data_IF_485919314967
#
_entry.id   IF_485919314967
#
_cell.length_a   1.000
_cell.length_b   1.000
_cell.length_c   1.000
_cell.angle_alpha   90.00
_cell.angle_beta   90.00
_cell.angle_gamma   90.00
#
_symmetry.space_group_name_H-M   'P 1'
#
loop_
_entity.id
_entity.type
_entity.pdbx_description
1 polymer ?
#
# COMPACT_ATOMS: atom_id res chain seq x y z
N UNK A 1 3.98 -22.36 -59.05
CA UNK A 1 3.77 -22.95 -58.12
C UNK A 1 3.82 -21.86 -56.71
N UNK A 2 2.61 -21.88 -55.68
CA UNK A 2 2.74 -20.96 -54.73
C UNK A 2 3.21 -21.86 -53.15
N UNK A 3 4.15 -20.83 -53.02
CA UNK A 3 5.15 -20.98 -52.06
C UNK A 3 4.06 -21.15 -50.63
N UNK A 4 3.79 -22.21 -49.98
CA UNK A 4 2.95 -22.35 -48.92
C UNK A 4 3.81 -21.73 -47.69
N UNK A 5 3.33 -20.76 -47.06
CA UNK A 5 3.69 -20.12 -45.84
C UNK A 5 3.25 -20.81 -44.82
N UNK A 6 4.62 -21.30 -43.71
CA UNK A 6 3.76 -21.96 -42.84
C UNK A 6 3.17 -21.18 -41.88
N UNK A 7 2.17 -21.96 -41.65
CA UNK A 7 1.30 -20.90 -40.64
C UNK A 7 2.10 -21.05 -39.18
N UNK A 8 2.30 -19.65 -38.95
CA UNK A 8 2.83 -19.58 -37.54
C UNK A 8 1.66 -20.29 -36.63
N UNK A 9 1.56 -20.96 -35.69
CA UNK A 9 1.30 -21.54 -34.88
C UNK A 9 1.24 -20.24 -34.11
N UNK A 10 -0.24 -19.68 -33.92
CA UNK A 10 -0.93 -18.29 -33.24
C UNK A 10 -1.18 -19.08 -31.78
N UNK A 11 0.16 -19.25 -31.14
CA UNK A 11 -0.32 -19.39 -29.38
C UNK A 11 -1.20 -18.91 -29.09
N UNK A 12 -2.55 -19.56 -28.48
CA UNK A 12 -3.67 -19.16 -27.74
C UNK A 12 -3.47 -18.42 -26.85
N UNK A 13 -3.95 -16.91 -27.48
CA UNK A 13 -3.87 -15.85 -26.72
C UNK A 13 -4.20 -15.32 -25.38
N UNK A 14 -5.03 -16.69 -25.00
CA UNK A 14 -5.20 -17.10 -23.67
C UNK A 14 -4.22 -17.66 -22.30
N UNK A 15 -3.30 -18.74 -23.49
CA UNK A 15 -2.05 -19.31 -22.55
C UNK A 15 -1.27 -17.88 -22.67
N UNK A 16 -0.56 -16.92 -23.76
CA UNK A 16 0.49 -15.64 -23.86
C UNK A 16 -0.05 -15.20 -22.61
N UNK A 17 -1.11 -14.70 -22.47
CA UNK A 17 -1.91 -13.91 -21.13
C UNK A 17 -1.38 -14.38 -19.72
N UNK A 18 -1.44 -15.55 -19.59
CA UNK A 18 -1.62 -16.38 -18.75
C UNK A 18 0.13 -16.14 -17.66
N UNK A 19 1.14 -16.78 -19.07
CA UNK A 19 2.43 -16.54 -18.59
C UNK A 19 3.20 -15.52 -18.68
N UNK A 20 2.74 -14.94 -19.33
CA UNK A 20 3.11 -13.04 -19.19
C UNK A 20 2.68 -12.44 -18.05
N UNK A 21 1.47 -12.24 -17.39
CA UNK A 21 1.31 -12.27 -16.20
C UNK A 21 2.04 -12.66 -14.71
N UNK A 22 2.21 -14.37 -15.45
CA UNK A 22 3.27 -15.13 -14.26
C UNK A 22 4.62 -14.52 -14.03
N UNK A 23 5.20 -14.09 -15.43
CA UNK A 23 6.78 -13.72 -15.56
C UNK A 23 6.35 -12.47 -15.36
N UNK A 24 5.96 -11.51 -15.56
CA UNK A 24 6.06 -10.24 -15.15
C UNK A 24 5.57 -10.09 -13.43
N UNK A 25 4.88 -10.80 -12.95
CA UNK A 25 4.38 -10.34 -11.63
C UNK A 25 6.24 -11.55 -10.70
N UNK A 26 6.38 -12.22 -10.91
CA UNK A 26 7.44 -13.03 -10.15
C UNK A 26 8.91 -11.80 -10.90
N UNK A 27 9.22 -11.20 -11.86
CA UNK A 27 10.10 -10.60 -11.99
C UNK A 27 9.87 -9.46 -11.29
N UNK A 28 8.63 -8.57 -10.89
CA UNK A 28 8.74 -7.16 -10.56
C UNK A 28 9.07 -7.73 -8.82
N UNK A 29 8.54 -9.35 -8.31
CA UNK A 29 8.81 -9.16 -6.67
C UNK A 29 9.86 -9.77 -7.13
N UNK A 30 10.39 -10.61 -7.20
CA UNK A 30 12.08 -10.94 -7.51
C UNK A 30 13.25 -9.80 -7.55
N UNK A 31 12.92 -8.98 -8.30
CA UNK A 31 13.58 -7.10 -8.57
C UNK A 31 13.50 -6.86 -7.04
N UNK A 32 12.20 -6.53 -6.54
CA UNK A 32 12.15 -5.78 -5.12
C UNK A 32 13.02 -6.51 -4.00
N UNK A 33 12.82 -8.23 -4.13
CA UNK A 33 14.06 -8.78 -3.31
C UNK A 33 15.09 -8.76 -3.15
N UNK A 34 15.46 -8.87 -4.48
CA UNK A 34 17.09 -8.61 -4.87
C UNK A 34 17.57 -7.53 -4.59
N UNK A 35 17.13 -6.19 -4.40
CA UNK A 35 17.32 -4.78 -4.71
C UNK A 35 16.83 -3.81 -3.57
N UNK A 36 17.55 -3.94 -2.45
CA UNK A 36 16.72 -3.12 -1.29
C UNK A 36 15.91 -2.04 -1.25
N UNK A 37 16.85 -1.12 -2.22
CA UNK A 37 15.65 -0.09 -2.61
C UNK A 37 14.62 0.03 -3.63
N UNK A 38 14.14 -1.10 -4.22
CA UNK A 38 13.50 -1.43 -5.65
C UNK A 38 12.32 -2.35 -4.10
N UNK A 39 12.58 -2.42 -2.80
CA UNK A 39 11.88 -3.44 -2.52
C UNK A 39 9.89 -2.53 -2.21
N UNK A 40 10.05 -1.38 -2.15
CA UNK A 40 8.23 -1.10 -2.60
C UNK A 40 7.79 -1.61 -4.01
N UNK A 41 8.58 -1.61 -4.97
CA UNK A 41 8.29 -2.21 -6.08
C UNK A 41 7.34 -3.55 -5.90
N UNK A 42 7.88 -4.65 -4.80
CA UNK A 42 6.92 -5.63 -4.95
C UNK A 42 5.77 -5.61 -4.71
N UNK A 43 5.15 -4.82 -3.88
CA UNK A 43 3.68 -4.24 -3.68
C UNK A 43 3.04 -4.34 -4.96
N UNK A 44 3.57 -3.65 -6.36
CA UNK A 44 2.84 -3.66 -7.56
C UNK A 44 2.80 -5.17 -8.49
N UNK A 45 3.52 -6.29 -8.14
CA UNK A 45 3.46 -7.25 -8.47
C UNK A 45 2.11 -7.95 -9.03
N UNK A 46 1.15 -7.87 -8.34
CA UNK A 46 0.25 -8.22 -8.55
C UNK A 46 -0.68 -7.84 -9.40
N UNK A 47 -0.48 -6.56 -9.68
CA UNK A 47 -1.10 -6.10 -11.10
C UNK A 47 -1.54 -6.75 -11.94
N UNK A 48 -0.56 -7.24 -12.99
CA UNK A 48 -0.84 -8.20 -14.15
C UNK A 48 -1.70 -9.25 -13.89
N UNK A 49 -1.84 -9.88 -12.93
CA UNK A 49 -2.43 -10.65 -12.10
C UNK A 49 -4.25 -9.88 -12.26
N UNK A 50 -3.95 -9.35 -11.43
CA UNK A 50 -5.29 -8.09 -11.36
C UNK A 50 -5.87 -7.67 -12.89
N UNK A 51 -5.36 -7.01 -13.69
CA UNK A 51 -5.88 -7.14 -15.42
C UNK A 51 -5.91 -8.17 -15.79
N UNK A 52 -5.27 -9.10 -15.63
CA UNK A 52 -5.69 -10.41 -16.38
C UNK A 52 -7.24 -11.27 -16.05
N UNK A 53 -7.70 -10.73 -14.56
CA UNK A 53 -8.52 -11.42 -14.22
C UNK A 53 -9.46 -10.06 -14.75
N UNK A 54 -9.44 -8.91 -14.63
CA UNK A 54 -10.48 -8.43 -15.26
C UNK A 54 -11.17 -8.63 -16.76
N UNK A 55 -9.81 -9.22 -17.37
CA UNK A 55 -10.05 -9.05 -19.16
C UNK A 55 -10.04 -10.51 -19.58
N UNK A 56 -9.84 -10.85 -18.61
CA UNK A 56 -10.20 -12.52 -18.71
C UNK A 56 -10.65 -14.09 -17.95
N UNK A 57 -10.56 -15.02 -17.57
CA UNK A 57 -11.39 -15.94 -16.69
C UNK A 57 -10.45 -15.70 -15.24
N UNK A 58 -11.37 -15.97 -14.31
CA UNK A 58 -10.54 -16.34 -12.90
C UNK A 58 -10.25 -17.88 -13.11
N UNK A 59 -10.17 -18.85 -13.91
CA UNK A 59 -9.39 -19.53 -13.91
C UNK A 59 -7.48 -19.78 -14.38
N UNK A 60 -7.72 -18.39 -15.63
CA UNK A 60 -6.66 -17.66 -16.20
C UNK A 60 -5.51 -17.15 -14.89
N UNK A 61 -6.43 -16.13 -14.15
CA UNK A 61 -6.13 -15.33 -13.33
C UNK A 61 -5.51 -16.50 -11.94
N UNK A 62 -5.98 -17.39 -11.66
CA UNK A 62 -5.21 -18.39 -10.46
C UNK A 62 -4.59 -19.03 -11.30
N UNK A 63 -4.35 -19.59 -12.52
CA UNK A 63 -3.34 -20.19 -12.69
C UNK A 63 -2.18 -19.52 -13.03
N UNK A 64 -2.01 -18.66 -13.47
CA UNK A 64 -1.13 -17.28 -13.11
C UNK A 64 -0.30 -16.76 -12.25
N UNK A 65 -1.69 -16.99 -10.49
CA UNK A 65 -1.02 -16.81 -9.75
C UNK A 65 -0.10 -17.98 -9.19
N UNK A 66 -1.03 -18.91 -8.98
CA UNK A 66 -0.26 -20.19 -8.50
C UNK A 66 1.22 -20.59 -9.63
N UNK A 67 1.40 -20.26 -10.81
CA UNK A 67 2.70 -20.09 -11.58
C UNK A 67 3.83 -19.20 -10.80
N UNK A 68 3.02 -18.17 -10.42
CA UNK A 68 3.73 -16.99 -10.14
C UNK A 68 4.40 -17.18 -8.72
N UNK A 69 3.95 -17.92 -8.06
CA UNK A 69 3.52 -18.33 -6.98
C UNK A 69 4.86 -19.31 -5.80
N UNK A 70 4.57 -20.25 -7.44
CA UNK A 70 6.00 -21.72 -7.36
C UNK A 70 6.89 -21.40 -8.23
N UNK A 71 6.87 -20.13 -8.73
CA UNK A 71 8.46 -19.53 -8.76
C UNK A 71 9.03 -19.12 -8.15
N UNK A 72 7.98 -18.01 -7.31
CA UNK A 72 8.91 -17.69 -6.50
C UNK A 72 9.11 -18.23 -5.29
N UNK A 73 8.49 -19.73 -4.71
CA UNK A 73 9.02 -20.38 -4.20
C UNK A 73 9.93 -21.38 -4.33
N UNK A 74 10.23 -21.56 -5.46
CA UNK A 74 11.55 -22.23 -6.15
C UNK A 74 12.43 -21.60 -6.38
N UNK A 75 12.43 -20.16 -6.63
CA UNK A 75 13.45 -19.26 -6.60
C UNK A 75 14.21 -18.81 -5.36
N UNK A 76 13.35 -18.68 -4.28
CA UNK A 76 13.81 -17.94 -3.05
C UNK A 76 13.31 -19.40 -1.62
N UNK A 77 11.55 -18.79 -0.95
CA UNK A 77 11.52 -20.20 -0.18
C UNK A 77 10.28 -20.31 -0.31
N UNK A 78 9.79 -21.36 0.31
CA UNK A 78 7.75 -21.20 0.58
C UNK A 78 7.72 -20.32 1.13
N UNK A 79 8.14 -20.38 2.21
CA UNK A 79 7.60 -18.96 3.02
C UNK A 79 7.29 -17.41 2.50
N UNK A 80 8.73 -17.04 1.53
CA UNK A 80 8.47 -16.17 0.47
C UNK A 80 7.07 -16.24 -0.37
N UNK A 81 6.95 -17.68 -1.04
CA UNK A 81 5.82 -17.95 -1.99
C UNK A 81 4.13 -17.70 -0.79
N UNK A 82 4.15 -18.39 0.06
CA UNK A 82 2.95 -18.29 0.84
C UNK A 82 2.83 -16.41 1.28
N UNK A 83 3.76 -15.65 1.59
CA UNK A 83 3.51 -14.03 2.29
C UNK A 83 3.13 -13.83 0.40
N UNK A 84 3.97 -13.70 -0.62
CA UNK A 84 3.08 -13.53 -1.78
C UNK A 84 1.81 -13.49 -2.06
N UNK A 85 1.26 -14.98 -1.93
CA UNK A 85 -0.09 -15.35 -2.25
C UNK A 85 -0.78 -14.62 -0.90
N UNK A 86 -0.56 -14.61 0.41
CA UNK A 86 -1.42 -13.96 1.10
C UNK A 86 -1.56 -12.47 1.46
N UNK A 87 -0.51 -11.43 1.10
CA UNK A 87 -0.24 -10.62 0.92
C UNK A 87 -0.63 -9.85 -0.32
N UNK A 88 -0.29 -10.41 -1.09
CA UNK A 88 -0.13 -9.56 -2.48
C UNK A 88 -1.54 -10.31 -3.48
N UNK A 89 -1.15 -11.43 -3.58
CA UNK A 89 -1.63 -12.21 -5.17
C UNK A 89 -3.57 -12.13 -4.67
N UNK A 90 -3.54 -12.27 -3.65
CA UNK A 90 -4.90 -13.04 -3.19
C UNK A 90 -5.82 -11.47 -3.15
N UNK A 91 -5.30 -10.42 -1.85
CA UNK A 91 -6.24 -9.27 -2.13
C UNK A 91 -6.33 -8.48 -3.83
N UNK A 92 -4.83 -8.33 -4.61
CA UNK A 92 -5.30 -8.13 -6.30
C UNK A 92 -6.23 -8.88 -6.69
N UNK A 93 -6.26 -10.26 -6.71
CA UNK A 93 -7.60 -11.69 -7.10
C UNK A 93 -8.84 -10.77 -6.77
N UNK A 94 -9.00 -10.70 -5.21
CA UNK A 94 -10.19 -10.57 -4.85
C UNK A 94 -10.76 -8.91 -5.59
N UNK A 95 -10.23 -8.11 -5.35
CA UNK A 95 -9.97 -7.03 -6.27
C UNK A 95 -10.38 -7.18 -7.73
N UNK A 96 -9.93 -7.52 -8.29
CA UNK A 96 -10.16 -8.04 -9.71
C UNK A 96 -10.87 -8.78 -9.87
N UNK A 97 -11.67 -9.72 -8.95
CA UNK A 97 -12.90 -10.12 -9.06
C UNK A 97 -14.20 -9.03 -8.53
N UNK A 98 -13.89 -8.39 -8.18
CA UNK A 98 -15.04 -7.79 -7.83
C UNK A 98 -15.41 -7.07 -8.58
N UNK A 99 -14.47 -6.35 -9.64
CA UNK A 99 -14.49 -5.66 -10.83
C UNK A 99 -14.75 -6.23 -11.93
N UNK A 100 -14.64 -7.88 -12.16
CA UNK A 100 -15.14 -8.41 -13.51
C UNK A 100 -16.41 -8.57 -13.19
N UNK A 101 -16.94 -8.58 -11.86
CA UNK A 101 -18.69 -8.78 -11.81
C UNK A 101 -19.23 -7.65 -11.73
N UNK A 102 -18.49 -6.33 -12.05
CA UNK A 102 -18.96 -5.05 -12.20
C UNK A 102 -19.24 -4.11 -11.35
N UNK A 103 -18.68 -4.77 -10.24
CA UNK A 103 -18.50 -3.91 -8.51
C UNK A 103 -18.02 -2.62 -8.20
N UNK A 104 -17.43 -2.40 -9.72
CA UNK A 104 -16.33 -1.09 -10.09
C UNK A 104 -14.90 -1.26 -9.30
N UNK A 105 -14.24 -0.06 -9.38
CA UNK A 105 -13.04 -0.20 -8.80
C UNK A 105 -12.55 -0.08 -7.10
N UNK A 106 -13.72 0.76 -6.72
CA UNK A 106 -13.73 1.29 -5.10
C UNK A 106 -14.21 0.24 -4.16
N UNK A 107 -15.16 -0.77 -4.65
CA UNK A 107 -15.63 -2.20 -3.91
C UNK A 107 -14.75 -2.85 -4.28
N UNK A 108 -14.14 -3.23 -5.22
CA UNK A 108 -13.01 -4.22 -5.20
C UNK A 108 -11.51 -3.39 -4.15
N UNK A 109 -11.59 -2.26 -4.22
CA UNK A 109 -10.75 -1.90 -3.28
C UNK A 109 -10.76 -2.09 -1.34
N UNK A 110 -12.41 -1.79 -1.61
CA UNK A 110 -12.86 -2.23 0.19
C UNK A 110 -12.93 -3.50 0.52
N UNK A 111 -12.99 -4.87 -0.67
CA UNK A 111 -12.92 -6.17 -0.30
C UNK A 111 -11.58 -6.53 -0.74
N UNK A 112 -10.77 -5.99 -0.47
CA UNK A 112 -9.40 -6.58 -0.93
C UNK A 112 -8.54 -6.02 0.28
N UNK A 113 -9.32 -4.97 0.93
CA UNK A 113 -8.80 -4.18 2.19
C UNK A 113 -9.31 -5.11 3.65
N UNK A 114 -10.45 -5.47 3.33
CA UNK A 114 -10.98 -5.92 4.28
C UNK A 114 -10.71 -7.74 4.51
N UNK A 115 -10.33 -8.36 3.60
CA UNK A 115 -9.38 -9.79 3.11
C UNK A 115 -8.10 -9.40 4.34
N UNK A 116 -7.32 -8.45 3.71
CA UNK A 116 -5.79 -8.22 4.02
C UNK A 116 -6.26 -7.91 5.08
N UNK A 117 -7.04 -7.02 5.76
CA UNK A 117 -7.10 -6.61 6.97
C UNK A 117 -7.23 -8.32 7.97
N UNK A 118 -8.31 -9.01 7.61
CA UNK A 118 -8.54 -10.26 8.27
C UNK A 118 -6.86 -10.94 8.09
N UNK A 119 -6.53 -11.06 7.26
CA UNK A 119 -5.41 -12.00 7.26
C UNK A 119 -4.21 -11.42 8.37
N UNK A 120 -3.95 -10.06 8.38
CA UNK A 120 -3.12 -9.38 9.17
C UNK A 120 -3.40 -9.56 10.54
N UNK A 121 -4.50 -9.60 11.00
CA UNK A 121 -5.28 -9.83 12.38
C UNK A 121 -5.05 -10.91 12.51
N UNK A 122 -5.09 -12.13 11.70
CA UNK A 122 -4.67 -13.82 11.97
C UNK A 122 -3.69 -13.87 12.35
N UNK A 123 -2.51 -13.64 11.29
CA UNK A 123 -1.44 -13.62 11.30
C UNK A 123 -0.84 -12.57 12.87
N UNK A 124 -0.89 -11.67 13.17
CA UNK A 124 -0.83 -10.79 14.38
C UNK A 124 -2.00 -11.80 15.82
N UNK A 125 -2.95 -12.30 15.45
CA UNK A 125 -3.07 -13.04 16.60
C UNK A 125 -2.24 -14.44 16.73
N UNK A 126 -2.04 -15.44 16.14
CA UNK A 126 -1.18 -16.75 16.38
C UNK A 126 0.24 -16.62 15.65
N UNK A 127 0.32 -15.45 15.02
CA UNK A 127 1.85 -15.18 15.23
C UNK A 127 2.49 -14.03 15.43
N UNK A 128 1.81 -13.27 16.19
CA UNK A 128 2.49 -12.11 16.55
C UNK A 128 3.71 -11.74 17.61
N UNK A 129 4.08 -12.59 18.48
CA UNK A 129 4.84 -12.32 19.41
C UNK A 129 5.72 -12.68 18.17
N UNK A 130 6.23 -13.97 17.51
CA UNK A 130 7.17 -14.32 16.59
C UNK A 130 7.32 -13.13 15.78
N UNK A 131 6.65 -12.62 14.99
CA UNK A 131 6.84 -11.65 14.03
C UNK A 131 7.18 -10.11 14.42
N UNK A 132 7.30 -10.07 15.71
CA UNK A 132 7.43 -8.73 16.47
C UNK A 132 9.05 -9.40 17.05
N UNK A 133 9.49 -10.33 17.45
CA UNK A 133 10.79 -10.62 17.55
C UNK A 133 11.08 -10.94 16.83
N UNK A 134 11.05 -11.09 15.79
CA UNK A 134 11.87 -10.80 14.11
C UNK A 134 12.46 -9.79 13.59
N UNK A 135 11.39 -8.94 13.71
CA UNK A 135 11.29 -7.52 12.86
C UNK A 135 11.95 -6.70 13.70
N UNK A 136 11.65 -6.73 15.09
CA UNK A 136 13.24 -6.26 16.52
C UNK A 136 14.22 -6.85 16.29
N UNK A 137 14.40 -8.35 16.22
CA UNK A 137 15.86 -8.67 16.07
C UNK A 137 16.51 -8.14 14.97
N UNK A 138 15.35 -7.54 13.65
CA UNK A 138 16.69 -6.88 12.57
C UNK A 138 17.13 -5.52 12.65
N UNK A 139 16.10 -5.02 13.27
CA UNK A 139 16.49 -3.48 13.84
C UNK A 139 17.71 -3.72 15.30
N UNK A 140 17.77 -4.42 16.12
CA UNK A 140 18.92 -4.96 16.88
C UNK A 140 19.91 -5.29 16.16
N UNK A 141 20.47 -5.98 14.77
CA UNK A 141 21.07 -5.85 13.79
C UNK A 141 22.40 -4.78 13.73
N UNK A 142 21.07 -3.54 13.35
CA UNK A 142 22.10 -2.49 12.94
C UNK A 142 22.81 -1.44 13.97
N UNK A 143 22.91 -2.30 15.37
CA UNK A 143 23.01 -1.65 16.82
C UNK A 143 24.13 -3.04 17.43
N UNK A 144 24.10 -3.84 16.50
CA UNK A 144 25.45 -5.03 16.76
C UNK A 144 26.72 -4.06 16.87
N UNK A 145 27.51 -5.08 17.72
CA UNK A 145 29.09 -4.15 17.74
C UNK A 145 29.78 -4.44 16.10
N UNK A 146 29.66 -5.16 15.53
CA UNK A 146 30.21 -4.91 14.44
C UNK A 146 29.91 -4.02 13.53
N UNK A 147 28.40 -3.88 13.03
CA UNK A 147 27.64 -2.68 12.35
C UNK A 147 28.04 -1.05 13.12
N UNK A 148 28.27 -1.42 14.32
CA UNK A 148 28.96 0.60 14.73
C UNK A 148 29.76 0.12 14.42
N UNK A 149 30.97 -0.84 14.58
CA UNK A 149 32.64 -0.71 14.09
C UNK A 149 32.76 -0.21 12.88
N UNK A 150 31.57 -0.81 11.70
CA UNK A 150 31.56 -0.56 10.47
C UNK A 150 31.32 0.86 10.03
N UNK A 151 30.18 1.27 10.89
CA UNK A 151 30.07 2.88 10.22
C UNK A 151 31.09 3.46 11.20
N UNK A 152 31.75 3.32 12.01
CA UNK A 152 33.43 4.25 12.22
C UNK A 152 34.52 4.00 10.85
N UNK A 153 34.43 2.78 11.09
CA UNK A 153 35.64 2.51 9.94
C UNK A 153 35.12 2.89 8.66
N UNK A 154 33.72 3.80 8.23
CA UNK A 154 33.43 4.16 7.12
C UNK A 154 33.63 5.91 7.41
N UNK A 155 33.99 6.46 8.47
CA UNK A 155 34.62 7.85 9.05
C UNK A 155 33.29 8.13 9.50
N UNK A 156 32.53 8.35 9.97
CA UNK A 156 31.31 8.68 11.14
C UNK A 156 32.16 8.54 12.43
N UNK A 157 32.35 10.10 13.36
CA UNK A 157 32.46 10.32 14.42
C UNK A 157 32.27 9.40 15.50
N UNK A 158 32.19 8.86 16.39
CA UNK A 158 32.11 8.39 17.88
C UNK A 158 30.45 9.52 18.14
N UNK A 159 30.43 10.09 18.30
CA UNK A 159 29.29 10.96 18.58
C UNK A 159 28.04 10.84 17.38
N UNK A 160 27.82 10.56 16.36
CA UNK A 160 27.59 10.48 15.13
C UNK A 160 27.04 9.17 14.99
N UNK A 161 27.93 8.12 15.23
CA UNK A 161 27.67 6.88 15.79
C UNK A 161 26.82 6.35 16.90
N UNK A 162 26.93 6.76 17.86
CA UNK A 162 26.08 6.83 19.19
C UNK A 162 24.39 7.43 18.93
N UNK A 163 24.59 8.65 18.21
CA UNK A 163 23.48 9.41 17.60
C UNK A 163 22.43 8.57 17.10
N UNK A 164 23.43 7.55 15.96
CA UNK A 164 22.42 6.61 15.22
C UNK A 164 21.86 5.60 15.98
N UNK A 165 23.19 5.02 16.98
CA UNK A 165 22.32 3.93 17.72
C UNK A 165 21.18 4.17 18.52
N UNK A 166 21.17 5.42 19.45
CA UNK A 166 19.99 5.78 19.86
C UNK A 166 18.78 5.98 18.69
N UNK A 167 18.95 6.29 17.90
CA UNK A 167 17.66 6.51 16.97
C UNK A 167 17.07 5.18 16.49
N UNK A 168 17.87 3.74 16.60
CA UNK A 168 17.76 2.65 16.40
C UNK A 168 16.84 2.26 17.24
N UNK A 169 17.57 2.68 18.77
CA UNK A 169 16.87 1.93 20.16
C UNK A 169 15.68 2.81 20.40
N UNK A 170 15.65 4.00 20.18
CA UNK A 170 13.93 4.79 19.99
C UNK A 170 13.27 4.36 18.89
N UNK A 171 13.00 3.65 17.89
CA UNK A 171 12.71 3.36 16.83
C UNK A 171 12.03 1.84 17.18
N UNK A 172 12.83 1.45 17.72
CA UNK A 172 12.55 -0.25 18.04
C UNK A 172 11.78 -0.42 18.97
N UNK A 173 11.96 0.76 20.50
CA UNK A 173 10.54 0.75 21.11
C UNK A 173 9.46 0.97 21.28
N UNK A 174 9.00 2.31 20.31
CA UNK A 174 8.21 3.09 19.12
C UNK A 174 7.65 1.62 18.53
N UNK A 175 8.41 0.69 17.29
CA UNK A 175 7.90 -0.60 16.51
C UNK A 175 7.34 -1.85 17.60
N UNK A 176 8.00 -2.09 18.59
CA UNK A 176 7.52 -2.70 19.87
C UNK A 176 6.29 -2.68 19.97
N UNK A 177 5.48 -1.48 20.47
CA UNK A 177 4.34 -0.96 20.63
C UNK A 177 3.23 -1.50 19.48
N UNK A 178 3.69 -0.44 18.24
CA UNK A 178 3.23 -0.13 17.03
C UNK A 178 3.42 -1.40 16.03
N UNK A 179 3.66 -2.17 15.87
CA UNK A 179 3.75 -3.09 14.86
C UNK A 179 2.42 -3.24 14.19
N UNK A 180 1.48 -3.56 15.08
CA UNK A 180 -0.05 -3.91 14.15
C UNK A 180 -0.35 -2.83 13.77
N UNK A 181 -0.23 -2.10 14.18
CA UNK A 181 -1.22 -0.62 13.27
C UNK A 181 -0.11 -0.62 11.99
N UNK A 182 1.44 -0.42 12.01
CA UNK A 182 2.07 -0.90 10.84
C UNK A 182 2.51 -1.72 9.83
N UNK A 183 1.93 -3.19 10.30
CA UNK A 183 1.18 -3.68 9.60
C UNK A 183 0.00 -4.04 8.68
N UNK A 184 -1.04 -3.16 9.25
CA UNK A 184 -2.51 -2.47 9.26
C UNK A 184 -1.96 -1.57 7.88
N UNK A 185 -1.45 -0.20 8.39
CA UNK A 185 -0.99 0.65 7.77
C UNK A 185 -0.28 -0.28 6.12
N UNK A 186 0.74 -1.16 6.39
CA UNK A 186 1.33 -1.50 5.31
C UNK A 186 0.17 -1.95 4.14
N UNK A 187 -0.63 -3.07 4.90
CA UNK A 187 -1.90 -3.36 4.16
C UNK A 187 -2.45 -2.64 3.52
N UNK A 188 -3.02 -1.62 3.84
CA UNK A 188 -3.54 -0.31 2.95
C UNK A 188 -2.67 0.18 1.69
N UNK A 189 -1.25 0.73 2.46
CA UNK A 189 -0.90 0.99 1.38
C UNK A 189 -0.76 0.14 -0.14
N UNK A 190 -0.63 -1.42 -0.36
CA UNK A 190 -0.68 -1.97 -0.58
C UNK A 190 -1.76 -2.03 -1.80
N UNK A 191 -3.14 -2.11 -1.02
CA UNK A 191 -4.29 -2.37 -1.78
C UNK A 191 -4.30 -0.61 -2.50
N UNK A 192 -3.95 0.39 -1.92
CA UNK A 192 -4.29 1.97 -2.22
C UNK A 192 -3.44 1.97 -3.44
N UNK A 193 -1.68 1.78 -3.47
CA UNK A 193 -0.98 1.62 -4.66
C UNK A 193 -1.42 0.73 -5.60
N UNK A 194 -1.77 -0.59 -5.69
CA UNK A 194 -2.61 -1.38 -6.58
C UNK A 194 -3.43 -0.43 -7.06
N UNK A 195 -4.89 -0.12 -6.46
CA UNK A 195 -6.00 0.75 -7.52
C UNK A 195 -5.73 1.95 -7.95
N UNK A 196 -4.65 2.72 -7.30
CA UNK A 196 -3.98 4.03 -8.19
C UNK A 196 -3.75 3.50 -9.49
N UNK A 197 -2.50 2.72 -9.68
CA UNK A 197 -2.02 2.32 -10.89
C UNK A 197 -3.22 1.74 -11.45
N UNK A 198 -3.97 0.66 -11.04
CA UNK A 198 -4.83 -0.15 -11.93
C UNK A 198 -6.24 1.12 -12.47
N UNK A 199 -6.44 2.24 -11.57
CA UNK A 199 -7.50 2.94 -12.13
C UNK A 199 -6.71 3.80 -13.06
N UNK A 200 -5.47 4.45 -12.77
CA UNK A 200 -4.76 5.19 -13.92
C UNK A 200 -4.65 4.56 -15.52
N UNK A 201 -4.38 2.83 -15.15
CA UNK A 201 -4.00 2.17 -16.59
C UNK A 201 -5.47 2.49 -17.18
N UNK A 202 -6.45 2.23 -16.42
CA UNK A 202 -7.92 1.87 -16.82
C UNK A 202 -8.22 3.21 -17.46
N UNK A 203 -7.83 4.42 -16.96
CA UNK A 203 -9.05 5.55 -17.26
C UNK A 203 -8.10 5.91 -18.59
N UNK A 204 -6.87 5.03 -18.95
CA UNK A 204 -6.33 5.55 -20.04
C UNK A 204 -7.02 4.45 -21.65
N UNK A 205 -7.24 3.46 -20.75
CA UNK A 205 -7.85 2.02 -21.71
C UNK A 205 -9.35 1.59 -21.68
N UNK A 206 -9.81 1.77 -20.87
CA UNK A 206 -10.85 1.09 -20.44
C UNK A 206 -11.92 1.80 -19.48
N UNK A 207 -12.21 3.46 -19.53
CA UNK A 207 -12.67 3.99 -18.45
C UNK A 207 -14.25 3.97 -18.00
N UNK A 208 -14.85 2.80 -18.64
CA UNK A 208 -16.07 2.18 -18.47
C UNK A 208 -15.98 1.51 -17.08
N UNK A 209 -14.53 1.32 -16.35
CA UNK A 209 -14.66 0.16 -15.31
C UNK A 209 -14.42 1.34 -14.05
N UNK A 210 -14.64 2.18 -14.09
CA UNK A 210 -14.20 3.39 -13.14
C UNK A 210 -14.97 3.44 -12.74
N UNK A 211 -15.83 3.92 -11.28
CA UNK A 211 -17.33 3.88 -10.46
C UNK A 211 -17.49 5.77 -10.43
N UNK A 212 -16.53 6.36 -11.14
CA UNK A 212 -16.64 7.92 -11.01
C UNK A 212 -15.96 8.51 -9.40
N UNK A 213 -15.81 7.69 -8.69
CA UNK A 213 -15.08 8.54 -7.11
C UNK A 213 -13.70 8.78 -7.74
N UNK A 214 -13.42 10.15 -7.75
CA UNK A 214 -12.15 10.46 -7.63
C UNK A 214 -11.51 9.95 -6.52
N UNK A 215 -9.94 10.37 -6.36
CA UNK A 215 -9.00 10.41 -5.44
C UNK A 215 -9.77 11.52 -4.19
N UNK A 216 -9.82 12.89 -4.77
CA UNK A 216 -9.97 14.12 -4.50
C UNK A 216 -11.65 13.84 -3.60
N UNK A 217 -12.37 12.82 -4.07
CA UNK A 217 -13.89 12.57 -2.91
C UNK A 217 -13.75 11.97 -1.74
N UNK A 218 -12.62 11.18 -1.57
CA UNK A 218 -12.38 10.76 0.05
C UNK A 218 -12.76 11.50 1.08
N UNK A 219 -13.89 10.76 2.08
CA UNK A 219 -14.11 11.50 3.06
C UNK A 219 -14.41 10.47 4.32
N UNK A 220 -13.86 10.59 5.46
CA UNK A 220 -14.34 9.78 6.23
C UNK A 220 -15.18 9.71 6.80
N UNK A 221 -16.37 8.99 7.35
CA UNK A 221 -17.43 9.20 8.24
C UNK A 221 -17.11 10.06 9.66
N UNK A 222 -17.81 10.82 10.15
CA UNK A 222 -17.75 11.33 11.49
C UNK A 222 -17.57 10.24 12.45
N UNK A 223 -18.16 8.69 12.84
CA UNK A 223 -17.66 7.79 13.42
C UNK A 223 -16.19 7.33 13.74
N UNK A 224 -15.32 7.91 12.66
CA UNK A 224 -13.94 7.86 12.88
C UNK A 224 -13.19 8.66 13.74
N UNK A 225 -14.18 9.97 13.67
CA UNK A 225 -13.13 11.25 14.61
C UNK A 225 -13.71 10.90 15.73
N UNK A 226 -14.77 10.37 15.94
CA UNK A 226 -15.02 9.99 17.25
C UNK A 226 -14.33 8.93 18.24
N UNK A 227 -13.86 7.49 17.10
CA UNK A 227 -13.11 6.73 17.75
C UNK A 227 -11.69 7.50 17.78
N UNK A 228 -11.03 8.16 16.81
CA UNK A 228 -9.89 9.23 16.82
C UNK A 228 -10.00 9.69 18.57
N UNK A 229 -10.72 10.64 18.78
CA UNK A 229 -10.86 10.91 19.97
C UNK A 229 -11.06 10.44 21.35
N UNK A 230 -11.68 8.97 21.47
CA UNK A 230 -11.99 7.78 22.27
C UNK A 230 -10.32 7.49 22.36
N UNK A 231 -10.01 6.67 21.33
CA UNK A 231 -8.40 6.50 21.29
C UNK A 231 -7.41 7.37 21.38
N UNK A 232 -7.55 8.82 21.72
CA UNK A 232 -6.80 9.75 22.02
C UNK A 232 -6.65 9.80 24.00
N UNK A 233 -8.43 9.53 24.13
CA UNK A 233 -8.73 9.80 25.78
C UNK A 233 -8.07 8.27 26.39
N UNK A 234 -8.22 7.06 26.07
CA UNK A 234 -7.78 6.20 26.47
C UNK A 234 -6.75 5.80 26.28
N UNK A 235 -5.46 6.56 25.78
CA UNK A 235 -3.91 6.83 26.10
C UNK A 235 -3.66 7.04 27.79
N UNK A 236 -4.60 7.82 28.25
CA UNK A 236 -4.88 8.59 29.63
C UNK A 236 -4.42 7.23 30.59
N UNK A 237 -5.16 6.15 30.21
CA UNK A 237 -5.66 4.39 31.22
C UNK A 237 -3.79 3.62 30.67
N UNK A 238 -3.02 3.65 31.33
CA UNK A 238 -2.38 2.51 30.91
C UNK A 238 -2.21 1.30 30.57
N UNK A 239 -3.19 0.74 30.88
CA UNK A 239 -3.65 -0.94 30.50
C UNK A 239 -4.43 -0.76 29.13
N UNK A 240 -4.74 0.48 28.32
CA UNK A 240 -5.42 0.58 27.63
C UNK A 240 -4.09 1.41 26.05
N UNK A 241 -3.09 1.63 26.82
CA UNK A 241 -2.16 2.35 25.91
C UNK A 241 -1.55 1.74 24.99
N UNK A 242 -1.04 1.26 25.21
CA UNK A 242 -0.58 0.09 23.49
C UNK A 242 -1.72 0.13 22.51
N UNK A 243 -2.89 -0.41 23.07
CA UNK A 243 -4.31 -0.67 21.95
C UNK A 243 -4.20 0.91 21.38
N UNK A 244 -4.13 1.72 22.19
CA UNK A 244 -4.99 2.99 21.53
C UNK A 244 -3.90 3.95 20.81
N UNK A 245 -2.41 3.59 21.22
CA UNK A 245 -1.33 3.90 20.14
C UNK A 245 -1.73 3.24 18.61
N UNK A 246 -2.06 2.25 18.57
CA UNK A 246 -2.29 1.53 17.39
C UNK A 246 -3.72 2.11 16.80
N UNK A 247 -4.61 1.89 17.58
CA UNK A 247 -5.59 2.86 16.90
C UNK A 247 -5.16 4.03 16.28
N UNK A 248 -4.82 4.76 17.13
CA UNK A 248 -4.31 6.27 16.78
C UNK A 248 -3.33 6.18 15.68
N UNK A 249 -2.43 5.33 15.16
CA UNK A 249 -1.72 5.65 14.10
C UNK A 249 -2.44 5.60 12.80
N UNK A 250 -3.58 3.99 12.99
CA UNK A 250 -4.12 3.65 11.81
C UNK A 250 -5.04 4.67 11.07
N UNK A 251 -5.78 5.48 12.53
CA UNK A 251 -6.92 6.43 11.91
C UNK A 251 -6.07 7.78 11.99
N UNK A 252 -4.91 8.68 12.15
CA UNK A 252 -3.97 9.67 11.97
C UNK A 252 -3.55 9.19 10.45
N UNK A 253 -2.94 7.59 9.98
CA UNK A 253 -3.11 7.49 8.80
C UNK A 253 -4.35 7.43 7.65
N UNK A 254 -5.44 7.28 7.66
CA UNK A 254 -6.65 7.53 7.06
C UNK A 254 -7.13 9.23 7.37
N UNK A 255 -6.88 9.69 7.96
CA UNK A 255 -7.15 11.17 7.68
C UNK A 255 -5.63 11.67 6.92
N UNK A 256 -4.78 11.43 7.02
CA UNK A 256 -3.80 11.75 6.25
C UNK A 256 -3.54 11.52 4.53
N UNK A 257 -4.56 10.04 4.43
CA UNK A 257 -4.83 10.26 2.95
C UNK A 257 -5.79 10.80 2.71
N UNK A 258 -6.89 11.50 3.75
CA UNK A 258 -8.27 12.46 3.27
C UNK A 258 -7.65 13.74 3.29
N UNK A 259 -6.34 14.37 4.25
CA UNK A 259 -5.57 15.29 3.89
C UNK A 259 -4.89 15.44 2.95
N UNK A 260 -4.37 14.43 2.46
CA UNK A 260 -3.84 13.93 0.70
C UNK A 260 -5.07 14.99 -0.40
N UNK A 261 -6.35 14.31 -0.22
CA UNK A 261 -7.06 14.31 -1.20
C UNK A 261 -7.48 15.51 -1.10
N UNK A 262 -7.61 16.48 -0.04
CA UNK A 262 -7.86 17.33 0.22
C UNK A 262 -7.23 18.61 -0.57
N UNK A 263 -5.78 18.33 -0.33
CA UNK A 263 -4.42 19.33 -1.05
C UNK A 263 -4.65 18.78 -2.28
N UNK A 264 -4.92 17.76 -2.81
CA UNK A 264 -4.93 17.13 -4.18
C UNK A 264 -6.02 18.02 -5.42
N UNK A 265 -7.44 17.93 -4.38
CA UNK A 265 -8.48 18.94 -4.31
C UNK A 265 -8.26 19.91 -5.15
N UNK A 266 -7.42 20.87 -4.25
CA UNK A 266 -7.18 22.15 -4.21
C UNK A 266 -6.09 22.43 -5.43
N UNK A 267 -5.63 21.62 -5.73
CA UNK A 267 -3.87 21.33 -6.38
C UNK A 267 -4.70 21.95 -7.97
N UNK A 268 -5.91 20.95 -8.35
CA UNK A 268 -6.86 20.93 -9.44
C UNK A 268 -7.98 21.77 -9.92
N UNK A 269 -8.48 22.57 -8.72
CA UNK A 269 -9.17 23.67 -8.84
C UNK A 269 -8.41 24.57 -9.43
N UNK A 270 -7.18 25.12 -8.53
CA UNK A 270 -6.19 26.52 -8.90
C UNK A 270 -5.76 26.00 -10.24
N UNK A 271 -6.26 24.55 -11.27
CA UNK A 271 -5.29 24.89 -12.52
C UNK A 271 -3.90 24.88 -12.41
N UNK A 272 -2.86 24.24 -11.50
CA UNK A 272 -1.99 24.28 -11.63
C UNK A 272 -1.41 23.48 -12.53
N UNK A 273 -0.37 23.78 -12.70
CA UNK A 273 -0.31 23.15 -14.35
C UNK A 273 0.81 21.50 -13.53
N UNK A 274 0.27 20.50 -14.28
CA UNK A 274 0.50 19.16 -13.57
C UNK A 274 2.00 18.63 -13.72
N UNK A 275 3.47 19.54 -13.72
CA UNK A 275 4.57 19.19 -12.99
C UNK A 275 4.66 20.19 -11.17
N UNK A 276 3.79 21.00 -11.34
CA UNK A 276 3.64 21.70 -10.43
C UNK A 276 2.80 20.89 -9.38
N UNK A 277 1.58 20.18 -10.12
CA UNK A 277 1.57 19.13 -8.93
C UNK A 277 2.19 18.05 -8.78
N UNK A 278 2.77 17.78 -9.38
CA UNK A 278 4.05 16.42 -8.98
C UNK A 278 4.59 16.85 -7.70
N UNK A 279 5.06 18.09 -8.11
CA UNK A 279 6.15 18.87 -7.60
C UNK A 279 5.70 19.08 -5.77
N UNK A 280 4.30 19.39 -6.18
CA UNK A 280 3.52 19.58 -4.48
C UNK A 280 3.54 18.62 -4.20
N UNK A 281 2.85 16.98 -4.82
CA UNK A 281 2.77 15.93 -4.20
C UNK A 281 4.10 15.09 -3.66
N UNK A 282 5.04 14.84 -4.81
CA UNK A 282 7.06 14.83 -4.09
C UNK A 282 7.58 15.26 -2.89
N UNK A 283 7.19 16.60 -2.72
CA UNK A 283 7.50 17.49 -1.98
C UNK A 283 6.45 17.11 -0.37
N UNK A 284 5.35 17.26 -0.43
CA UNK A 284 4.56 16.44 0.85
C UNK A 284 5.11 15.27 1.05
N UNK A 285 5.33 14.17 -0.05
CA UNK A 285 5.75 13.14 0.48
C UNK A 285 7.46 12.47 0.99
N UNK A 286 8.02 13.74 0.99
CA UNK A 286 9.43 13.24 1.12
C UNK A 286 9.55 14.03 2.75
N UNK A 287 8.71 15.14 2.85
CA UNK A 287 8.77 16.35 3.86
C UNK A 287 8.41 14.98 5.25
N UNK A 288 9.30 14.81 6.14
CA UNK A 288 8.56 14.28 7.62
C UNK A 288 7.53 14.76 8.00
N UNK A 289 6.97 15.83 8.36
CA UNK A 289 6.03 16.45 9.00
C UNK A 289 4.90 16.40 8.05
N UNK A 290 5.14 16.09 6.67
CA UNK A 290 3.61 15.84 6.05
C UNK A 290 2.62 14.93 6.45
N UNK A 291 2.98 13.94 7.01
CA UNK A 291 1.83 13.20 7.21
C UNK A 291 0.59 13.29 8.52
N UNK A 292 1.56 14.49 9.16
CA UNK A 292 1.14 14.77 10.63
C UNK A 292 0.47 15.82 9.97
N UNK A 293 0.74 16.74 9.05
CA UNK A 293 -0.25 18.28 8.71
C UNK A 293 -1.53 17.43 8.33
N UNK A 294 -0.89 16.24 7.14
CA UNK A 294 -1.81 16.13 6.09
C UNK A 294 -2.79 15.47 6.89
N UNK A 295 -2.17 14.42 8.53
CA UNK A 295 -3.50 13.78 9.20
C UNK A 295 -4.48 14.86 10.10
N UNK A 296 -3.63 16.50 10.46
CA UNK A 296 -4.76 17.34 10.74
C UNK A 296 -5.51 17.60 10.12
N UNK A 297 -5.11 18.35 8.72
CA UNK A 297 -6.12 18.92 7.80
C UNK A 297 -7.40 17.47 7.13
N UNK A 298 -7.12 16.37 7.21
CA UNK A 298 -8.07 15.63 7.24
C UNK A 298 -9.08 15.33 8.36
N UNK A 299 -8.13 15.61 9.18
CA UNK A 299 -9.35 15.17 10.59
C UNK A 299 -10.09 16.44 10.80
N UNK A 300 -9.64 17.81 10.43
CA UNK A 300 -10.23 19.01 10.52
C UNK A 300 -11.31 19.22 9.50
N UNK A 301 -11.24 18.63 7.76
CA UNK A 301 -11.75 18.58 6.70
C UNK A 301 -13.05 17.89 7.12
N UNK A 302 -13.02 16.64 8.26
CA UNK A 302 -14.90 15.93 8.24
C UNK A 302 -15.58 16.80 9.02
N UNK A 303 -15.10 17.99 9.86
CA UNK A 303 -16.13 18.66 10.15
C UNK A 303 -16.25 20.14 9.59
N UNK A 304 -15.16 20.59 9.22
CA UNK A 304 -15.25 21.78 8.39
C UNK A 304 -15.73 21.82 6.77
N UNK A 305 -15.71 20.64 6.66
CA UNK A 305 -15.43 20.47 4.99
C UNK A 305 -14.86 21.68 4.31
N UNK A 306 -13.68 21.85 4.75
CA UNK A 306 -12.75 22.62 3.92
C UNK A 306 -13.15 23.08 1.61
N UNK A 307 -13.57 22.08 1.44
CA UNK A 307 -13.76 21.71 -0.08
C UNK A 307 -14.85 22.75 -0.51
N UNK A 308 -16.20 22.79 0.36
CA UNK A 308 -17.19 23.56 0.33
C UNK A 308 -16.95 25.40 0.10
N UNK A 309 -15.99 25.47 0.66
CA UNK A 309 -15.16 26.81 0.75
C UNK A 309 -14.62 27.79 -0.43
N UNK A 310 -14.01 25.95 -1.53
CA UNK A 310 -13.85 26.63 -2.54
C UNK A 310 -14.88 26.41 -3.75
N UNK A 311 -15.90 26.32 -3.64
CA UNK A 311 -16.95 26.19 -4.45
C UNK A 311 -17.62 27.67 -4.52
N UNK A 312 -18.16 27.73 -5.44
CA UNK A 312 -18.95 29.27 -5.74
C UNK A 312 -20.31 29.31 -4.97
N UNK A 313 -20.49 29.99 -4.24
CA UNK A 313 -21.98 30.41 -3.87
C UNK A 313 -23.06 29.59 -4.82
N UNK A 314 -23.58 28.80 -4.13
CA UNK A 314 -24.78 28.17 -5.27
C UNK A 314 -25.64 29.83 -5.40
N UNK A 315 -26.14 30.20 -6.93
CA UNK A 315 -26.69 31.35 -7.09
C UNK A 315 -28.33 30.64 -6.18
N UNK A 316 -28.46 31.16 -5.40
CA UNK A 316 -29.78 30.68 -4.34
C UNK A 316 -30.95 30.94 -5.76
N UNK A 317 -31.43 30.28 -6.51
CA UNK A 317 -32.55 30.19 -7.45
C UNK A 317 -34.23 30.00 -6.63
#
# INVERSE_FOLDING_TARGET
MPVSVPAREASDPRTSGVLGAAVVSTVVFSAAMAVPFLGLLGIVSPLPIIVLRIRGSLGAALLSTLLAAGTIGAVFTPGLALLYLALLAMPGLVMGEAMARGRGLRKGCVWAAVLLSVQIGAALLFSGPELSAGMLARIDQFRSPESLAEMRSSGLTDERVEDIAQQFLWMRNVLAVVYPAAFLIMGALIVITNATLLGGYLARRDPGWLDGGEFEDIRWPLGLSLAFVLAGLAVLAPVLRPAAYNVLLVLAFFYALQGFAVVAYYARRLAAPPLLRIAVMVLVLVNPWAPQILGLIGLFDTWFDFRKWAQPPEAKR
#
